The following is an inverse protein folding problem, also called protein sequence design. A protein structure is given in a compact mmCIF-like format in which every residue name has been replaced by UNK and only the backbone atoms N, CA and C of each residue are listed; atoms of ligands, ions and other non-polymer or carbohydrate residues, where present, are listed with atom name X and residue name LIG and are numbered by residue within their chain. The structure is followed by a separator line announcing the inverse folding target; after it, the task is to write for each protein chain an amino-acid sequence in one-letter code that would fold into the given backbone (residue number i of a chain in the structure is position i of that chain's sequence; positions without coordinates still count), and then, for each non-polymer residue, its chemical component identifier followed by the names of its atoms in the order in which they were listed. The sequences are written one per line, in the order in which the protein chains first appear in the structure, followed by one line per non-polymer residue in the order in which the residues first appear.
data_IF_680740764646
#
_entry.id   IF_680740764646
#
_cell.length_a   1.000
_cell.length_b   1.000
_cell.length_c   1.000
_cell.angle_alpha   90.00
_cell.angle_beta   90.00
_cell.angle_gamma   90.00
#
_symmetry.space_group_name_H-M   'P 1'
#
loop_
_entity.id
_entity.type
_entity.pdbx_description
1 polymer ?
#
# COMPACT_ATOMS: atom_id res chain seq x y z
N UNK A 1 -13.62 9.96 -14.54
CA UNK A 1 -12.72 10.13 -13.71
C UNK A 1 -13.86 10.19 -12.14
N UNK A 2 -14.64 11.01 -11.51
CA UNK A 2 -15.93 11.09 -10.81
C UNK A 2 -16.34 9.37 -10.44
N UNK A 3 -16.46 8.73 -11.72
CA UNK A 3 -17.15 7.53 -11.34
C UNK A 3 -15.84 6.28 -10.13
N UNK A 4 -14.55 6.44 -10.32
CA UNK A 4 -13.87 5.89 -9.66
C UNK A 4 -13.73 6.67 -8.27
N UNK A 5 -14.06 7.44 -8.37
CA UNK A 5 -13.80 8.64 -6.80
C UNK A 5 -14.97 8.38 -5.74
N UNK A 6 -16.32 7.90 -6.53
CA UNK A 6 -17.37 7.47 -5.61
C UNK A 6 -17.06 6.48 -4.73
N UNK A 7 -16.70 5.00 -4.85
CA UNK A 7 -17.12 4.32 -3.91
C UNK A 7 -15.99 4.05 -3.47
N UNK A 8 -14.39 4.98 -3.29
CA UNK A 8 -13.72 5.56 -2.38
C UNK A 8 -13.86 6.74 -1.21
N UNK A 9 -14.84 7.35 -1.56
CA UNK A 9 -15.73 8.57 -0.42
C UNK A 9 -17.23 7.85 0.20
N UNK A 10 -17.85 6.90 -0.29
CA UNK A 10 -19.08 6.11 0.06
C UNK A 10 -18.79 5.37 0.81
N UNK A 11 -17.70 4.36 0.97
CA UNK A 11 -17.35 3.65 1.37
C UNK A 11 -17.04 3.45 3.12
N UNK A 12 -16.06 4.56 3.46
CA UNK A 12 -15.73 5.23 4.97
C UNK A 12 -16.98 5.69 5.14
N UNK A 13 -17.81 6.22 5.09
CA UNK A 13 -19.31 6.80 5.24
C UNK A 13 -20.10 5.62 5.58
N UNK A 14 -20.47 4.92 5.30
CA UNK A 14 -21.40 3.73 4.86
C UNK A 14 -20.76 2.09 5.61
N UNK A 15 -20.02 2.40 5.57
CA UNK A 15 -19.29 1.16 6.41
C UNK A 15 -19.26 1.21 7.76
N UNK A 16 -19.12 2.20 8.76
CA UNK A 16 -19.74 2.25 10.13
C UNK A 16 -21.26 2.04 10.21
N UNK A 17 -22.03 2.50 10.05
CA UNK A 17 -23.60 2.31 9.69
C UNK A 17 -23.91 0.58 9.29
N UNK A 18 -23.14 0.35 8.63
CA UNK A 18 -23.84 -1.40 7.91
C UNK A 18 -22.74 -2.60 8.69
N UNK A 19 -21.61 -1.96 9.52
CA UNK A 19 -20.57 -2.91 10.19
C UNK A 19 -21.43 -2.86 11.56
N UNK A 20 -21.83 -2.08 12.13
CA UNK A 20 -22.59 -1.48 13.46
C UNK A 20 -23.91 -2.77 13.37
N UNK A 21 -24.87 -2.17 12.45
CA UNK A 21 -25.90 -3.19 12.12
C UNK A 21 -25.82 -4.64 12.04
N UNK A 22 -25.03 -5.05 11.01
CA UNK A 22 -24.47 -6.34 10.91
C UNK A 22 -23.79 -7.13 12.34
N UNK A 23 -22.91 -6.53 13.30
CA UNK A 23 -22.54 -6.77 14.55
C UNK A 23 -23.92 -6.38 15.65
N UNK A 24 -24.85 -6.00 15.54
CA UNK A 24 -25.88 -5.41 16.76
C UNK A 24 -26.90 -6.73 16.08
N UNK A 25 -27.74 -6.99 15.00
CA UNK A 25 -28.30 -7.81 14.71
C UNK A 25 -27.75 -8.98 14.19
N UNK A 26 -26.88 -9.15 13.91
CA UNK A 26 -25.66 -10.91 13.47
C UNK A 26 -24.61 -10.92 14.25
N UNK A 27 -23.95 -12.01 13.61
CA UNK A 27 -23.05 -12.31 14.37
C UNK A 27 -21.48 -11.91 13.24
N UNK A 28 -20.63 -11.25 13.63
CA UNK A 28 -19.40 -10.47 13.11
C UNK A 28 -19.15 -11.34 11.60
N UNK A 29 -19.28 -12.82 11.77
CA UNK A 29 -18.85 -13.32 10.86
C UNK A 29 -19.05 -13.05 8.97
N UNK A 30 -20.63 -12.26 9.54
CA UNK A 30 -20.98 -11.94 8.14
C UNK A 30 -20.53 -10.54 7.77
N UNK A 31 -19.61 -9.76 8.44
CA UNK A 31 -18.66 -8.72 7.61
C UNK A 31 -17.84 -9.55 6.23
N UNK A 32 -17.24 -10.61 7.04
CA UNK A 32 -16.32 -11.19 5.62
C UNK A 32 -17.16 -11.93 4.90
N UNK A 33 -18.37 -12.62 4.91
CA UNK A 33 -19.21 -13.34 3.83
C UNK A 33 -19.96 -12.37 3.12
N UNK A 34 -20.20 -11.39 3.25
CA UNK A 34 -20.44 -10.24 2.79
C UNK A 34 -19.88 -10.15 1.61
N UNK A 35 -18.50 -10.19 1.13
CA UNK A 35 -17.42 -9.96 0.21
C UNK A 35 -17.60 -11.24 -0.60
N UNK A 36 -17.66 -12.27 -0.22
CA UNK A 36 -17.52 -13.58 -1.18
C UNK A 36 -18.42 -13.22 -2.50
N UNK A 37 -20.07 -13.08 -2.51
CA UNK A 37 -20.54 -12.96 -3.47
C UNK A 37 -20.64 -11.65 -4.43
N UNK A 38 -20.06 -10.60 -3.55
CA UNK A 38 -19.33 -9.42 -4.35
C UNK A 38 -18.17 -9.83 -5.07
N UNK A 39 -17.53 -10.40 -4.49
CA UNK A 39 -15.81 -10.81 -5.11
C UNK A 39 -16.50 -12.10 -6.51
N UNK A 40 -17.46 -12.98 -6.17
CA UNK A 40 -17.84 -13.97 -7.30
C UNK A 40 -18.19 -13.26 -8.60
N UNK A 41 -19.31 -12.10 -8.41
CA UNK A 41 -20.21 -11.40 -9.19
C UNK A 41 -18.65 -10.28 -9.59
N UNK A 42 -17.77 -9.99 -9.22
CA UNK A 42 -16.18 -9.33 -9.90
C UNK A 42 -15.85 -10.10 -11.02
N UNK A 43 -15.59 -11.29 -10.72
CA UNK A 43 -14.88 -12.42 -11.34
C UNK A 43 -15.81 -12.74 -12.44
N UNK A 44 -17.25 -13.06 -11.90
CA UNK A 44 -18.30 -13.20 -13.35
C UNK A 44 -17.90 -11.87 -14.29
N UNK A 45 -17.68 -10.65 -14.13
CA UNK A 45 -18.01 -9.73 -14.94
C UNK A 45 -16.79 -9.16 -15.42
N UNK A 46 -15.73 -9.69 -14.61
CA UNK A 46 -14.19 -9.88 -15.11
C UNK A 46 -14.04 -11.13 -16.13
N UNK A 47 -14.29 -12.24 -16.41
CA UNK A 47 -14.37 -12.87 -16.80
C UNK A 47 -15.35 -12.56 -18.66
N UNK A 48 -16.38 -12.31 -18.00
CA UNK A 48 -17.37 -11.90 -19.06
C UNK A 48 -16.69 -10.29 -20.25
N UNK A 49 -16.67 -9.30 -19.34
CA UNK A 49 -16.43 -8.02 -19.86
C UNK A 49 -14.69 -7.55 -20.39
N UNK A 50 -14.03 -8.38 -19.47
CA UNK A 50 -12.67 -7.84 -20.01
C UNK A 50 -11.71 -8.31 -21.04
N UNK A 51 -11.72 -7.63 -22.23
CA UNK A 51 -11.51 -8.59 -23.56
C UNK A 51 -9.47 -9.04 -23.00
N UNK A 52 -9.73 -10.58 -23.56
CA UNK A 52 -8.57 -10.39 -23.64
C UNK A 52 -7.25 -10.21 -24.26
N UNK A 53 -6.18 -9.83 -23.48
CA UNK A 53 -5.39 -8.69 -23.58
C UNK A 53 -4.44 -9.29 -24.27
N UNK A 54 -3.48 -9.68 -25.51
CA UNK A 54 -2.21 -10.07 -25.44
C UNK A 54 -1.06 -10.48 -24.22
N UNK A 55 -0.87 -11.64 -23.63
CA UNK A 55 -0.18 -11.53 -22.64
C UNK A 55 1.56 -10.68 -23.19
N UNK A 56 0.92 -9.61 -22.77
CA UNK A 56 2.35 -8.94 -22.46
C UNK A 56 3.46 -10.21 -21.97
N UNK A 57 4.82 -10.30 -22.16
CA UNK A 57 5.82 -11.46 -21.67
C UNK A 57 5.69 -10.66 -20.55
N UNK A 58 5.59 -10.61 -19.19
CA UNK A 58 5.72 -10.64 -18.02
C UNK A 58 7.39 -10.79 -17.85
N UNK A 59 8.21 -9.78 -17.41
CA UNK A 59 9.46 -9.75 -16.88
C UNK A 59 9.39 -10.73 -15.63
N UNK A 60 10.09 -11.39 -15.60
CA UNK A 60 11.09 -12.01 -14.20
C UNK A 60 10.89 -10.99 -13.21
N UNK A 61 10.06 -11.63 -12.31
CA UNK A 61 10.37 -10.56 -10.88
C UNK A 61 10.95 -10.54 -10.15
N UNK A 62 11.91 -9.31 -10.45
CA UNK A 62 12.68 -8.60 -9.31
C UNK A 62 12.78 -8.88 -8.28
N UNK A 63 13.05 -10.51 -7.71
CA UNK A 63 13.42 -10.95 -6.45
C UNK A 63 14.05 -10.45 -5.41
N UNK A 64 15.33 -10.25 -5.68
CA UNK A 64 16.22 -8.96 -4.72
C UNK A 64 15.71 -7.84 -4.50
N UNK A 65 15.21 -7.23 -5.55
CA UNK A 65 14.51 -5.74 -5.37
C UNK A 65 13.53 -5.95 -4.45
N UNK A 66 12.68 -6.97 -4.22
CA UNK A 66 11.85 -7.30 -3.50
C UNK A 66 11.92 -7.49 -2.14
N UNK A 67 13.11 -8.18 -2.29
CA UNK A 67 13.58 -8.29 -0.88
C UNK A 67 14.03 -6.86 -0.14
N UNK A 68 15.17 -6.56 -1.03
CA UNK A 68 15.46 -5.25 -0.33
C UNK A 68 14.57 -3.98 0.15
N UNK A 69 13.76 -3.77 -0.90
CA UNK A 69 12.08 -2.72 -0.71
C UNK A 69 11.65 -2.96 0.38
N UNK A 70 11.05 -4.71 0.68
CA UNK A 70 10.31 -5.12 1.67
C UNK A 70 11.45 -4.80 3.11
N UNK A 71 12.68 -4.94 3.08
CA UNK A 71 13.71 -4.84 4.22
C UNK A 71 13.52 -3.34 4.31
N UNK A 72 13.65 -2.29 3.48
CA UNK A 72 13.78 -0.76 3.65
C UNK A 72 12.42 -0.26 4.17
N UNK A 73 11.21 -0.82 3.67
CA UNK A 73 9.92 -0.39 4.13
C UNK A 73 9.79 -1.05 6.20
N UNK A 74 9.60 -2.42 5.82
CA UNK A 74 9.73 -3.20 7.21
C UNK A 74 10.59 -2.11 8.26
N UNK A 75 11.61 -2.00 7.93
CA UNK A 75 12.68 -1.91 9.11
C UNK A 75 13.00 -0.43 9.56
N UNK A 76 12.40 0.48 8.24
CA UNK A 76 11.95 1.83 8.67
C UNK A 76 10.91 2.41 9.57
N UNK A 77 9.55 1.12 9.10
CA UNK A 77 8.01 1.79 9.95
C UNK A 77 8.51 0.75 11.39
N UNK A 78 9.28 -0.35 11.17
CA UNK A 78 9.44 -1.20 12.57
C UNK A 78 10.13 -0.31 13.54
N UNK A 79 11.48 0.08 12.80
CA UNK A 79 12.26 0.72 14.00
C UNK A 79 11.52 2.31 14.18
N UNK A 80 11.08 3.45 13.80
CA UNK A 80 10.04 4.02 13.95
C UNK A 80 9.27 3.94 14.89
N UNK A 81 8.38 2.63 15.14
CA UNK A 81 7.79 2.20 15.46
C UNK A 81 7.70 1.97 17.25
N UNK A 82 8.84 1.62 17.21
CA UNK A 82 10.00 0.71 18.24
C UNK A 82 10.55 2.25 19.17
N UNK A 83 10.81 3.28 18.29
CA UNK A 83 11.34 4.58 19.45
C UNK A 83 10.32 5.19 19.49
N UNK A 84 9.10 5.49 19.20
CA UNK A 84 7.64 5.21 19.64
C UNK A 84 7.28 5.32 20.67
N UNK A 85 7.03 3.90 20.88
CA UNK A 85 6.23 2.94 21.68
C UNK A 85 7.66 2.47 22.75
N UNK A 86 8.30 2.62 24.21
CA UNK A 86 8.77 2.13 25.14
C UNK A 86 8.61 0.72 24.97
N UNK A 87 8.44 -0.41 24.60
CA UNK A 87 8.41 -1.78 24.57
C UNK A 87 9.80 -2.36 24.47
N UNK A 88 10.33 -1.79 23.20
CA UNK A 88 12.05 -1.98 23.81
C UNK A 88 13.10 -1.23 23.49
N UNK A 89 14.30 -1.39 24.10
CA UNK A 89 15.32 -0.45 23.90
C UNK A 89 15.77 0.04 22.68
N UNK A 90 15.47 1.47 22.77
CA UNK A 90 15.94 2.69 22.11
C UNK A 90 17.03 1.96 20.68
N UNK A 91 18.02 1.37 21.44
CA UNK A 91 19.15 1.43 20.32
C UNK A 91 18.60 0.45 19.33
N UNK A 92 17.73 -0.67 19.97
CA UNK A 92 17.05 -1.92 18.89
C UNK A 92 16.49 -0.68 17.36
N UNK A 93 15.79 -0.07 18.08
CA UNK A 93 14.76 1.24 16.86
C UNK A 93 16.00 2.01 15.90
N UNK A 94 16.74 2.19 16.89
CA UNK A 94 17.91 2.82 15.76
C UNK A 94 18.65 1.82 14.67
N UNK A 95 19.15 0.82 15.43
CA UNK A 95 19.61 -0.04 14.60
C UNK A 95 18.37 -0.64 13.42
N UNK A 96 17.21 -0.98 13.49
CA UNK A 96 16.41 -1.45 12.89
C UNK A 96 16.08 -0.09 11.57
N UNK A 97 16.36 1.08 12.21
CA UNK A 97 15.65 2.03 11.14
C UNK A 97 17.04 2.65 9.71
N UNK A 98 18.73 2.42 10.94
CA UNK A 98 19.65 2.19 9.84
C UNK A 98 19.53 1.05 8.98
N UNK A 99 19.60 -0.01 9.24
CA UNK A 99 19.24 -1.40 8.67
C UNK A 99 18.22 -1.05 7.03
N UNK A 100 17.29 -0.63 7.93
CA UNK A 100 15.81 -0.17 6.70
C UNK A 100 16.67 0.80 5.53
N UNK A 101 17.36 1.93 6.28
CA UNK A 101 17.83 2.87 5.31
C UNK A 101 18.85 2.63 3.97
N UNK A 102 19.71 1.61 4.77
CA UNK A 102 20.75 1.03 4.20
C UNK A 102 20.37 -0.23 3.16
N UNK A 103 19.43 -0.53 3.64
CA UNK A 103 18.63 -1.85 2.68
C UNK A 103 17.52 -0.76 0.98
N UNK A 104 17.35 0.14 1.86
CA UNK A 104 16.59 1.46 0.69
C UNK A 104 17.99 2.06 -0.28
N UNK A 105 18.99 2.13 0.40
CA UNK A 105 19.84 2.84 -0.56
C UNK A 105 20.43 1.53 -1.17
N UNK A 106 20.64 0.58 -0.84
CA UNK A 106 21.00 -0.57 -1.50
C UNK A 106 20.33 -1.13 -2.61
N UNK A 107 18.59 -0.42 -2.50
CA UNK A 107 17.65 -1.26 -3.44
C UNK A 107 18.04 -0.31 -4.83
N UNK A 108 18.40 1.18 -4.41
CA UNK A 108 18.18 1.94 -5.19
C UNK A 108 19.82 1.78 -5.66
N UNK A 109 20.43 1.89 -5.94
CA UNK A 109 21.62 0.94 -6.65
C UNK A 109 21.03 -0.13 -7.45
N UNK A 110 20.77 -1.04 -6.85
CA UNK A 110 20.30 -2.46 -7.22
C UNK A 110 19.24 -1.98 -8.45
N UNK A 111 18.11 -1.29 -8.44
CA UNK A 111 17.21 -0.51 -8.97
C UNK A 111 17.96 0.80 -10.36
N UNK A 112 19.13 0.85 -10.02
CA UNK A 112 19.82 1.69 -11.31
C UNK A 112 20.80 0.37 -12.21
N UNK A 113 20.74 -0.56 -11.91
CA UNK A 113 21.58 -1.73 -12.56
C UNK A 113 20.85 -3.17 -13.56
N UNK A 114 19.45 -3.07 -12.45
CA UNK A 114 18.77 -3.73 -12.84
C UNK A 114 17.82 -3.71 -14.15
N UNK A 115 17.62 -4.83 -15.15
CA UNK A 115 16.46 -4.69 -16.38
C UNK A 115 15.30 -4.46 -16.18
N UNK A 116 14.92 -5.37 -15.01
CA UNK A 116 13.60 -5.08 -14.64
C UNK A 116 12.94 -4.78 -12.97
N UNK A 117 13.89 -3.70 -12.80
CA UNK A 117 13.42 -3.06 -11.87
C UNK A 117 11.95 -2.78 -10.80
N UNK A 118 11.92 -3.54 -9.74
CA UNK A 118 10.25 -3.54 -9.20
C UNK A 118 9.85 -2.18 -9.13
N UNK A 119 10.74 -0.91 -9.23
CA UNK A 119 10.68 0.71 -9.57
C UNK A 119 11.02 0.64 -10.64
N UNK A 120 10.76 1.41 -11.36
CA UNK A 120 11.33 1.62 -12.82
C UNK A 120 11.43 2.91 -12.20
N UNK A 121 12.58 3.65 -11.90
CA UNK A 121 13.51 4.69 -11.56
C UNK A 121 12.73 5.68 -12.61
N UNK A 122 13.26 5.43 -13.66
CA UNK A 122 12.60 6.13 -15.17
C UNK A 122 11.35 6.46 -15.08
N UNK A 123 10.80 6.00 -14.03
CA UNK A 123 8.85 6.59 -14.17
C UNK A 123 9.17 8.19 -13.76
N UNK A 124 9.86 8.06 -12.55
CA UNK A 124 10.58 9.62 -11.62
C UNK A 124 10.93 10.41 -13.07
N UNK A 125 11.58 10.23 -13.84
CA UNK A 125 11.70 10.92 -14.90
C UNK A 125 10.60 12.19 -15.29
N UNK A 126 9.20 11.58 -15.86
CA UNK A 126 8.36 12.17 -15.91
C UNK A 126 7.71 13.12 -14.99
N UNK A 127 8.01 14.07 -15.21
CA UNK A 127 7.18 15.62 -14.13
C UNK A 127 6.14 15.35 -13.74
N UNK A 128 4.94 14.91 -14.39
CA UNK A 128 3.78 14.38 -13.93
C UNK A 128 3.70 13.29 -13.32
N UNK A 129 4.17 12.51 -13.13
CA UNK A 129 4.24 11.11 -12.44
C UNK A 129 4.97 11.39 -11.61
N UNK A 130 6.40 12.38 -11.27
CA UNK A 130 7.01 12.71 -10.29
C UNK A 130 6.01 13.71 -9.02
N UNK A 131 5.38 14.65 -9.46
CA UNK A 131 4.60 15.83 -9.34
C UNK A 131 3.50 14.83 -8.52
N UNK A 132 2.35 14.25 -9.37
CA UNK A 132 1.51 13.35 -8.88
C UNK A 132 2.04 12.20 -7.49
N UNK A 133 2.94 11.60 -7.30
CA UNK A 133 3.75 11.11 -6.76
C UNK A 133 3.89 11.65 -5.20
N UNK A 134 4.80 12.92 -5.41
CA UNK A 134 5.16 13.85 -4.10
C UNK A 134 4.09 14.36 -3.49
N UNK A 135 3.18 15.17 -4.72
CA UNK A 135 1.68 15.66 -4.00
C UNK A 135 0.66 14.88 -3.07
N UNK A 136 0.55 13.21 -4.05
CA UNK A 136 -0.31 12.46 -4.08
C UNK A 136 0.54 12.13 -1.69
N UNK A 137 1.59 12.31 -1.83
CA UNK A 137 2.60 11.17 -0.55
C UNK A 137 2.32 12.36 0.60
N UNK A 138 2.56 13.69 0.08
CA UNK A 138 2.07 14.86 0.65
C UNK A 138 0.81 14.90 1.67
N UNK A 139 -0.20 14.83 0.62
CA UNK A 139 -1.85 14.58 0.99
C UNK A 139 -1.99 13.48 1.71
N UNK A 140 -1.60 12.57 2.06
CA UNK A 140 -1.28 10.98 2.34
C UNK A 140 -0.90 11.56 4.15
N UNK A 141 0.51 12.07 4.41
CA UNK A 141 1.25 11.61 5.10
C UNK A 141 -0.13 13.41 5.87
N UNK A 142 -0.77 14.51 5.17
CA UNK A 142 -1.30 15.70 6.01
C UNK A 142 -2.55 14.69 6.62
N UNK A 143 -3.19 13.90 5.75
CA UNK A 143 -4.70 13.33 6.02
C UNK A 143 -4.25 12.46 7.08
N UNK A 144 -2.70 11.40 7.20
CA UNK A 144 -2.77 10.65 8.21
C UNK A 144 -2.55 11.15 9.18
N UNK A 145 -1.78 12.31 9.26
CA UNK A 145 -1.58 12.85 10.38
C UNK A 145 -2.82 13.60 11.51
N UNK A 146 -3.81 13.87 10.78
CA UNK A 146 -4.84 14.31 11.28
C UNK A 146 -5.22 14.21 12.80
N UNK A 147 -5.48 13.00 12.46
CA UNK A 147 -6.60 11.83 13.83
C UNK A 147 -5.19 11.79 14.44
N UNK A 148 -4.23 11.78 14.78
CA UNK A 148 -3.23 12.07 15.85
C UNK A 148 -3.37 13.67 16.64
N UNK A 149 -3.06 14.42 15.71
CA UNK A 149 -2.93 15.73 16.34
C UNK A 149 -3.86 16.79 16.40
N UNK A 150 -5.20 15.64 15.55
CA UNK A 150 -6.20 16.72 16.69
C UNK A 150 -7.03 15.82 17.52
N UNK A 151 -7.87 15.94 18.52
CA UNK A 151 -8.44 15.28 19.06
C UNK A 151 -9.87 14.66 18.83
#
# INVERSE_FOLDING_TARGET
MSWLTVPALVGPLVGPPIGGFITTYFTWHWIFLINVPIGLIGIWLATRFLPETDAAETPPLDFPGFVLSGLAASGVVFGLSVVSLPYLPPAIGFITVAVGLVSGILYLLHARRAQNPLLALELFRNQVFRSSVLGGSLFRIGIGAVPFLLP
#
